data_IF_115927262630
#
_entry.id   IF_115927262630
#
_cell.length_a   1.000
_cell.length_b   1.000
_cell.length_c   1.000
_cell.angle_alpha   90.00
_cell.angle_beta   90.00
_cell.angle_gamma   90.00
#
_symmetry.space_group_name_H-M   'P 1'
#
loop_
_entity.id
_entity.type
_entity.pdbx_description
1 polymer ?
#
# COMPACT_ATOMS: atom_id res chain seq x y z
N UNK A 1 7.76 -21.48 8.22
CA UNK A 1 6.47 -21.23 7.60
C UNK A 1 5.57 -20.44 8.46
N UNK A 2 5.17 -20.85 9.82
CA UNK A 2 4.32 -20.32 10.32
C UNK A 2 4.45 -18.56 10.12
N UNK A 3 5.49 -17.90 10.25
CA UNK A 3 5.53 -16.27 10.60
C UNK A 3 4.74 -15.67 8.47
N UNK A 4 5.59 -16.17 7.60
CA UNK A 4 5.47 -16.26 6.43
C UNK A 4 3.78 -16.06 6.01
N UNK A 5 3.11 -17.03 6.74
CA UNK A 5 1.64 -17.67 6.65
C UNK A 5 1.06 -16.32 7.06
N UNK A 6 1.30 -15.77 8.44
CA UNK A 6 0.55 -14.89 9.02
C UNK A 6 0.90 -13.32 8.64
N UNK A 7 1.96 -12.88 8.13
CA UNK A 7 2.37 -11.76 7.39
C UNK A 7 1.50 -11.64 5.98
N UNK A 8 1.82 -12.83 5.07
CA UNK A 8 0.63 -12.74 3.89
C UNK A 8 -0.56 -12.77 4.51
N UNK A 9 -1.07 -13.19 5.41
CA UNK A 9 -2.78 -13.61 6.31
C UNK A 9 -3.08 -11.66 5.81
N UNK A 10 -2.10 -11.12 6.93
CA UNK A 10 -2.44 -9.94 7.22
C UNK A 10 -2.24 -8.82 6.03
N UNK A 11 -1.14 -8.79 4.98
CA UNK A 11 -1.06 -8.13 4.18
C UNK A 11 -2.18 -8.34 3.21
N UNK A 12 -2.52 -9.74 2.65
CA UNK A 12 -3.56 -9.85 1.84
C UNK A 12 -4.76 -8.89 2.58
N UNK A 13 -5.38 -9.31 3.59
CA UNK A 13 -6.60 -8.69 4.10
C UNK A 13 -6.25 -7.09 3.96
N UNK A 14 -5.45 -6.56 4.01
CA UNK A 14 -5.31 -5.40 4.10
C UNK A 14 -5.24 -4.68 2.83
N UNK A 15 -4.54 -5.20 2.01
CA UNK A 15 -5.11 -4.84 0.60
C UNK A 15 -6.21 -4.98 0.28
N UNK A 16 -6.82 -5.98 0.74
CA UNK A 16 -8.82 -6.43 0.48
C UNK A 16 -9.11 -5.06 1.24
N UNK A 17 -9.06 -4.60 1.99
CA UNK A 17 -9.46 -3.25 2.86
C UNK A 17 -9.42 -2.20 2.32
N UNK A 18 -8.09 -2.00 1.64
CA UNK A 18 -7.39 -0.75 0.65
C UNK A 18 -8.67 -0.79 -0.61
N UNK A 19 -8.75 -1.82 -1.36
CA UNK A 19 -9.19 -1.76 -2.35
C UNK A 19 -10.91 -1.91 -2.30
N UNK A 20 -11.82 -2.66 -0.75
CA UNK A 20 -12.57 -2.37 -0.48
C UNK A 20 -13.15 -0.72 -0.41
N UNK A 21 -12.16 0.21 0.06
CA UNK A 21 -12.63 1.22 0.27
C UNK A 21 -12.42 2.61 -0.87
N UNK A 22 -11.52 2.38 -1.84
CA UNK A 22 -11.21 2.40 -3.24
C UNK A 22 -12.51 2.16 -3.94
N UNK A 23 -13.16 1.01 -3.67
CA UNK A 23 -14.39 1.08 -4.42
C UNK A 23 -15.63 1.58 -3.79
N UNK A 24 -15.15 1.97 -3.01
CA UNK A 24 -16.80 2.81 -2.31
C UNK A 24 -16.48 4.35 -2.45
N UNK A 25 -15.06 4.51 -2.78
CA UNK A 25 -14.86 6.08 -3.25
C UNK A 25 -15.66 5.92 -4.54
N UNK A 26 -15.20 5.39 -5.46
CA UNK A 26 -15.63 5.52 -6.39
C UNK A 26 -17.04 5.54 -7.36
N UNK A 27 -17.86 4.61 -6.12
CA UNK A 27 -19.43 4.74 -6.11
C UNK A 27 -19.34 5.76 -5.28
N UNK A 28 -19.00 6.48 -4.64
CA UNK A 28 -19.59 7.58 -3.99
C UNK A 28 -19.29 9.35 -5.03
N UNK A 29 -18.40 9.52 -5.77
CA UNK A 29 -18.06 9.81 -6.90
C UNK A 29 -18.99 9.78 -7.87
N UNK A 30 -19.28 8.38 -8.44
CA UNK A 30 -20.34 8.58 -9.57
C UNK A 30 -21.60 9.09 -9.14
N UNK A 31 -21.65 8.80 -7.98
CA UNK A 31 -23.08 9.20 -7.24
C UNK A 31 -23.20 10.78 -6.94
N UNK A 32 -21.60 11.60 -6.54
CA UNK A 32 -21.96 13.17 -6.50
C UNK A 32 -22.36 13.19 -7.75
N UNK A 33 -21.78 12.92 -8.83
CA UNK A 33 -21.94 13.38 -10.95
C UNK A 33 -23.20 13.12 -10.92
N UNK A 34 -23.85 12.34 -10.97
CA UNK A 34 -25.18 11.58 -10.83
C UNK A 34 -26.22 12.95 -10.07
N UNK A 35 -25.85 13.37 -9.39
CA UNK A 35 -27.02 14.10 -8.37
C UNK A 35 -26.83 15.79 -8.86
N UNK A 36 -25.41 16.00 -9.18
CA UNK A 36 -24.90 17.42 -9.74
C UNK A 36 -25.35 17.46 -10.75
N UNK A 37 -25.38 16.13 -12.09
CA UNK A 37 -26.60 16.17 -13.32
C UNK A 37 -27.57 16.74 -12.81
N UNK A 38 -28.57 16.46 -12.23
CA UNK A 38 -29.81 15.91 -11.87
C UNK A 38 -30.34 17.61 -11.11
N UNK A 39 -29.27 18.22 -10.17
CA UNK A 39 -29.30 19.54 -10.05
C UNK A 39 -29.30 20.36 -10.57
N UNK A 40 -28.53 20.35 -11.72
CA UNK A 40 -28.16 21.16 -12.80
C UNK A 40 -29.98 21.60 -13.61
N UNK A 41 -30.50 20.32 -13.72
CA UNK A 41 -31.59 19.95 -14.91
C UNK A 41 -32.75 20.55 -13.82
N UNK A 42 -32.69 20.60 -12.67
CA UNK A 42 -33.77 21.27 -11.78
C UNK A 42 -33.56 22.42 -11.92
N UNK A 43 -32.12 22.80 -11.40
CA UNK A 43 -32.06 24.37 -11.65
C UNK A 43 -32.89 25.23 -13.06
N UNK A 44 -32.28 24.31 -14.19
CA UNK A 44 -33.02 24.85 -15.72
C UNK A 44 -34.14 25.05 -15.91
N UNK A 45 -34.97 24.16 -14.98
CA UNK A 45 -36.68 23.46 -15.03
C UNK A 45 -37.14 24.46 -13.88
N UNK A 46 -36.36 25.36 -13.08
CA UNK A 46 -36.91 26.03 -12.17
C UNK A 46 -37.45 26.01 -10.96
N UNK A 47 -37.10 24.61 -10.43
CA UNK A 47 -37.46 23.47 -9.08
C UNK A 47 -36.46 24.28 -8.23
N UNK A 48 -35.68 24.35 -8.54
CA UNK A 48 -34.07 24.17 -7.64
C UNK A 48 -33.47 26.20 -7.94
N UNK A 49 -33.87 27.28 -6.91
CA UNK A 49 -33.13 28.70 -7.13
C UNK A 49 -31.83 28.46 -6.68
N UNK A 50 -31.49 29.53 -7.23
CA UNK A 50 -29.99 30.23 -7.75
C UNK A 50 -29.11 29.13 -5.85
N UNK A 51 -29.78 29.76 -5.05
CA UNK A 51 -29.03 30.05 -3.71
C UNK A 51 -28.85 28.86 -3.19
N UNK A 52 -29.46 27.55 -3.43
CA UNK A 52 -29.88 26.38 -3.05
C UNK A 52 -29.14 25.36 -4.03
N UNK A 53 -28.72 25.59 -5.22
CA UNK A 53 -28.07 24.99 -6.11
C UNK A 53 -26.39 25.33 -5.39
N UNK A 54 -26.15 26.44 -5.66
CA UNK A 54 -24.87 27.21 -5.30
C UNK A 54 -24.07 26.07 -3.87
N UNK A 55 -25.25 26.27 -2.62
CA UNK A 55 -25.12 25.93 -1.90
C UNK A 55 -24.57 24.16 -1.77
N UNK A 56 -25.77 23.59 -2.34
CA UNK A 56 -25.19 22.05 -2.93
C UNK A 56 -24.25 21.59 -3.58
N UNK A 57 -24.22 22.44 -4.76
CA UNK A 57 -22.91 21.97 -5.35
C UNK A 57 -21.72 22.33 -4.57
N UNK A 58 -21.24 23.50 -4.12
CA UNK A 58 -20.21 23.75 -3.05
C UNK A 58 -19.96 22.58 -2.23
N UNK A 59 -21.00 21.80 -1.11
CA UNK A 59 -20.53 20.93 -0.84
C UNK A 59 -20.32 19.41 -1.43
N UNK A 60 -21.39 19.42 -2.49
CA UNK A 60 -20.77 18.05 -3.02
C UNK A 60 -19.41 18.14 -4.16
N UNK A 61 -18.98 19.38 -4.35
CA UNK A 61 -17.52 19.32 -4.84
C UNK A 61 -16.41 19.48 -3.48
N UNK A 62 -16.89 19.97 -2.38
CA UNK A 62 -15.60 19.93 -1.39
C UNK A 62 -15.72 18.58 -1.14
N UNK A 63 -16.80 17.70 -1.17
CA UNK A 63 -16.90 16.13 -0.84
C UNK A 63 -15.97 14.87 -1.70
N UNK A 64 -16.28 15.59 -3.00
CA UNK A 64 -15.32 15.12 -4.52
C UNK A 64 -14.01 15.63 -4.30
N UNK A 65 -13.47 16.55 -3.97
CA UNK A 65 -12.21 16.90 -3.49
C UNK A 65 -11.51 16.14 -2.50
N UNK A 66 -12.12 15.83 -1.40
CA UNK A 66 -11.83 15.00 -0.14
C UNK A 66 -11.98 13.44 -0.39
N UNK A 67 -12.47 13.13 -1.17
CA UNK A 67 -12.56 11.84 -1.16
C UNK A 67 -11.48 11.52 -2.75
N UNK A 68 -11.47 12.49 -3.20
CA UNK A 68 -10.23 12.37 -4.62
C UNK A 68 -9.05 12.00 -4.05
N UNK A 69 -8.59 12.76 -2.73
CA UNK A 69 -7.42 13.16 -2.52
C UNK A 69 -6.95 11.80 -1.43
N UNK A 70 -8.12 11.58 -0.71
CA UNK A 70 -7.98 10.03 0.17
C UNK A 70 -8.06 8.69 -1.06
N UNK A 71 -8.52 8.91 -1.95
CA UNK A 71 -8.57 7.56 -3.31
C UNK A 71 -7.16 7.43 -3.72
N UNK A 72 -6.04 8.73 -4.06
CA UNK A 72 -4.97 8.74 -4.10
C UNK A 72 -3.84 8.55 -3.13
N UNK A 73 -4.10 8.66 -2.23
CA UNK A 73 -3.44 8.45 -1.14
C UNK A 73 -3.07 7.31 -0.83
N UNK A 74 -4.74 6.34 -0.55
CA UNK A 74 -4.89 4.82 -0.94
C UNK A 74 -4.22 4.11 -1.85
N UNK A 75 -4.34 4.76 -3.33
CA UNK A 75 -3.68 4.16 -4.30
C UNK A 75 -1.97 3.88 -4.12
N UNK A 76 -1.44 5.34 -3.83
CA UNK A 76 0.16 5.04 -3.46
C UNK A 76 0.15 4.39 -1.82
N UNK A 77 -0.99 3.78 -1.20
CA UNK A 77 -0.28 3.01 -0.15
C UNK A 77 -0.59 1.46 -1.09
N UNK A 78 -1.48 1.17 -1.60
CA UNK A 78 -1.50 -0.15 -1.82
C UNK A 78 -0.52 0.00 -3.06
N UNK A 79 0.38 0.63 -3.80
CA UNK A 79 1.35 0.46 -4.55
C UNK A 79 2.22 0.15 -3.69
N UNK A 80 2.89 0.82 -2.60
CA UNK A 80 3.87 0.02 -1.65
C UNK A 80 3.44 -1.20 -0.78
N UNK A 81 2.49 -1.52 -0.77
CA UNK A 81 2.00 -2.74 -0.17
C UNK A 81 2.78 -4.07 -1.13
N UNK A 82 2.05 -3.78 -2.54
CA UNK A 82 2.33 -4.62 -3.63
C UNK A 82 3.73 -5.05 -3.96
N UNK A 83 4.25 -3.84 -3.51
CA UNK A 83 6.40 -3.77 -4.14
C UNK A 83 6.38 -4.79 -2.77
N UNK A 84 6.00 -4.04 -1.28
CA UNK A 84 6.64 -5.61 -0.57
C UNK A 84 6.39 -6.73 -0.44
N UNK A 85 4.95 -7.22 -1.15
CA UNK A 85 4.72 -8.38 -1.39
C UNK A 85 5.54 -8.89 -2.03
N UNK A 86 5.72 -8.13 -3.20
CA UNK A 86 6.60 -8.78 -4.53
C UNK A 86 8.01 -9.32 -3.53
N UNK A 87 8.23 -8.08 -3.09
CA UNK A 87 9.92 -8.09 -2.13
C UNK A 87 9.82 -9.40 -1.23
N UNK A 88 9.24 -9.62 -0.70
CA UNK A 88 8.71 -11.12 0.19
C UNK A 88 8.14 -12.14 -0.27
N UNK A 89 7.94 -12.27 -2.02
CA UNK A 89 8.00 -13.63 -2.45
C UNK A 89 9.02 -13.82 -2.79
N UNK A 90 9.40 -13.22 -3.59
CA UNK A 90 11.02 -12.90 -4.47
C UNK A 90 12.52 -13.51 -3.15
N UNK A 91 12.45 -12.82 -1.80
CA UNK A 91 12.75 -13.25 -0.73
C UNK A 91 12.73 -15.03 -0.53
N UNK A 92 11.61 -15.55 -0.58
CA UNK A 92 10.99 -16.51 0.23
C UNK A 92 11.60 -17.50 -1.18
N UNK A 93 11.18 -17.59 -2.29
CA UNK A 93 11.82 -18.16 -3.45
C UNK A 93 13.28 -18.55 -3.28
N UNK A 94 14.23 -17.44 -3.10
CA UNK A 94 15.45 -17.11 -3.08
C UNK A 94 16.21 -18.67 -2.19
N UNK A 95 15.76 -18.01 -0.60
CA UNK A 95 15.67 -19.23 0.45
C UNK A 95 15.75 -20.24 0.26
N UNK A 96 14.15 -20.78 -0.47
CA UNK A 96 13.85 -22.34 -0.48
C UNK A 96 14.40 -22.86 -1.59
N UNK A 97 15.05 -22.06 -2.77
CA UNK A 97 16.18 -22.64 -3.53
C UNK A 97 17.26 -23.23 -2.91
N UNK A 98 17.96 -22.19 -1.78
CA UNK A 98 19.20 -22.97 -0.74
C UNK A 98 19.03 -23.47 -0.16
N UNK A 99 17.84 -23.63 0.67
CA UNK A 99 17.57 -24.61 1.55
C UNK A 99 17.88 -25.84 0.99
N UNK A 100 18.20 -26.39 -0.20
CA UNK A 100 18.07 -27.82 -0.37
C UNK A 100 19.66 -28.07 -1.21
N UNK A 101 20.44 -26.66 -0.71
CA UNK A 101 21.68 -26.65 -1.65
C UNK A 101 22.48 -27.31 0.10
N UNK A 102 23.40 -28.30 -0.41
CA UNK A 102 24.44 -28.84 0.69
C UNK A 102 25.46 -27.56 0.75
N UNK A 103 25.68 -26.95 2.00
CA UNK A 103 26.35 -26.09 2.70
C UNK A 103 28.05 -26.53 2.36
N UNK A 104 28.75 -25.85 1.22
CA UNK A 104 30.26 -26.00 1.08
C UNK A 104 31.00 -25.37 0.32
N UNK A 105 30.27 -24.92 -1.02
CA UNK A 105 31.24 -23.79 -1.84
C UNK A 105 29.99 -22.32 -2.18
N UNK A 106 28.80 -22.58 -2.10
CA UNK A 106 27.86 -21.69 -2.44
C UNK A 106 27.07 -20.70 -1.47
N UNK A 107 28.02 -20.61 -0.34
CA UNK A 107 27.51 -19.86 0.92
C UNK A 107 28.11 -18.24 0.04
N UNK A 108 28.59 -18.41 -0.14
CA UNK A 108 29.46 -16.87 -0.76
C UNK A 108 28.01 -16.24 -1.57
N UNK A 109 28.03 -16.96 -2.96
CA UNK A 109 27.07 -16.52 -4.04
C UNK A 109 25.87 -16.76 -3.00
N UNK A 110 25.15 -17.16 -2.17
CA UNK A 110 24.35 -17.16 -1.18
C UNK A 110 24.06 -15.88 -1.15
N UNK A 111 25.25 -15.55 0.14
CA UNK A 111 25.52 -14.55 0.56
C UNK A 111 25.03 -12.93 -0.19
N UNK A 112 26.02 -12.96 -0.96
CA UNK A 112 25.65 -12.24 -2.25
C UNK A 112 24.10 -12.11 -2.97
N UNK A 113 23.38 -12.60 -2.72
CA UNK A 113 22.37 -12.69 -3.54
C UNK A 113 21.35 -12.68 -2.77
N UNK A 114 21.48 -12.34 -1.61
CA UNK A 114 20.57 -12.33 -0.17
C UNK A 114 20.72 -10.70 0.46
N UNK A 115 21.95 -10.93 0.76
CA UNK A 115 22.31 -9.47 1.66
C UNK A 115 22.65 -8.64 0.95
N UNK A 116 21.77 -7.17 0.89
CA UNK A 116 22.80 -5.78 0.23
C UNK A 116 23.83 -5.42 0.72
N UNK A 117 24.02 -5.31 1.91
CA UNK A 117 24.96 -4.83 3.33
C UNK A 117 24.70 -5.56 4.76
N UNK A 118 25.98 -5.20 5.75
CA UNK A 118 25.54 -5.52 7.12
C UNK A 118 26.22 -4.22 7.51
N UNK A 119 25.37 -3.65 8.32
CA UNK A 119 26.20 -2.87 9.46
C UNK A 119 26.56 -3.34 10.29
N UNK A 120 27.26 -2.70 11.26
CA UNK A 120 28.17 -2.95 12.57
C UNK A 120 28.25 -2.10 13.45
N UNK A 121 27.62 -1.96 14.38
CA UNK A 121 27.59 -0.72 15.52
C UNK A 121 28.28 -1.12 16.57
N UNK A 122 29.27 -0.17 17.57
CA UNK A 122 29.64 -0.36 18.81
C UNK A 122 28.92 0.92 19.63
N UNK A 123 28.13 0.01 20.55
CA UNK A 123 27.95 1.42 21.71
C UNK A 123 29.24 1.68 22.43
N UNK A 124 28.92 2.75 23.38
CA UNK A 124 29.81 3.10 24.48
C UNK A 124 30.06 2.01 25.27
N UNK A 125 29.46 1.30 25.94
CA UNK A 125 29.15 0.16 26.58
C UNK A 125 30.22 -1.15 25.88
N UNK A 126 30.64 -0.92 24.57
CA UNK A 126 31.25 -2.30 23.40
C UNK A 126 30.61 -2.74 23.48
N UNK A 127 29.53 -2.95 23.25
CA UNK A 127 28.28 -3.84 22.77
C UNK A 127 28.27 -3.65 21.17
N UNK A 128 28.61 -4.88 20.61
CA UNK A 128 28.52 -5.03 19.03
C UNK A 128 26.81 -5.21 18.77
N UNK A 129 26.07 -4.49 17.89
CA UNK A 129 25.02 -4.64 17.60
C UNK A 129 25.15 -4.73 15.98
N UNK A 130 24.80 -5.54 15.17
CA UNK A 130 24.80 -5.86 13.70
C UNK A 130 23.18 -6.09 13.05
N UNK A 131 23.50 -5.38 11.89
CA UNK A 131 22.26 -4.73 11.23
C UNK A 131 22.29 -5.44 9.80
N UNK A 132 21.41 -6.23 9.20
CA UNK A 132 21.08 -6.87 7.98
C UNK A 132 20.45 -6.51 7.33
N UNK A 133 21.09 -5.69 5.88
CA UNK A 133 20.21 -5.52 5.22
C UNK A 133 20.30 -6.59 3.87
N UNK A 134 18.56 -6.95 3.66
CA UNK A 134 18.30 -8.11 2.06
C UNK A 134 17.99 -7.37 1.11
N UNK A 135 18.40 -7.94 -0.11
CA UNK A 135 18.47 -6.96 -1.11
C UNK A 135 17.03 -6.73 -0.91
N UNK A 136 15.58 -7.68 -1.28
CA UNK A 136 14.41 -7.67 -1.44
C UNK A 136 13.23 -6.96 -0.52
N UNK A 137 13.94 -7.14 0.55
CA UNK A 137 12.78 -6.72 1.74
C UNK A 137 13.52 -5.49 2.75
N UNK A 138 15.10 -5.18 2.73
CA UNK A 138 15.45 -4.16 3.32
C UNK A 138 15.93 -5.02 4.72
N UNK A 139 15.70 -4.19 5.67
CA UNK A 139 16.01 -4.79 7.17
C UNK A 139 14.75 -5.44 7.90
N UNK A 140 15.29 -6.67 8.58
CA UNK A 140 14.96 -6.99 9.12
C UNK A 140 15.34 -6.44 10.89
N UNK A 141 14.53 -5.99 11.45
CA UNK A 141 14.64 -5.78 13.18
C UNK A 141 14.16 -6.99 13.82
#
# INVERSE_FOLDING_TARGET
>A
RFIYSAINHRTSEHIRQVNSRIKAIQERLNQIRTTETKMYEDKLTGKVDEETFHNITHVLNNEARNLTDENSQLLVILDKVEDLKMGIDNFVQKIERFANCTVTENDRVIMEQLIDHIEIYENDSREISVRIFFADIGVIE
#
